data_IF_528504373148
#
_entry.id   IF_528504373148
#
_cell.length_a   1.000
_cell.length_b   1.000
_cell.length_c   1.000
_cell.angle_alpha   90.00
_cell.angle_beta   90.00
_cell.angle_gamma   90.00
#
_symmetry.space_group_name_H-M   'P 1'
#
loop_
_entity.id
_entity.type
_entity.pdbx_description
1 polymer ?
#
# COMPACT_ATOMS: atom_id res chain seq x y z
N UNK A 1 1.12 -2.37 32.09
CA UNK A 1 1.18 -2.84 30.83
C UNK A 1 1.61 -2.12 29.85
N UNK A 2 2.64 -2.86 28.71
CA UNK A 2 3.43 -2.26 28.03
C UNK A 2 2.26 -1.59 26.99
N UNK A 3 2.89 -0.60 26.58
CA UNK A 3 1.62 -0.03 25.25
C UNK A 3 1.81 -0.85 24.24
N UNK A 4 0.57 -1.22 23.26
CA UNK A 4 0.34 -1.42 22.62
C UNK A 4 1.37 -0.92 20.84
N UNK A 5 0.93 0.15 21.02
CA UNK A 5 1.38 0.58 19.80
C UNK A 5 3.19 1.27 20.52
N UNK A 6 3.98 0.86 20.24
CA UNK A 6 5.79 1.19 20.74
C UNK A 6 6.45 1.27 19.78
N UNK A 7 7.90 1.39 19.61
CA UNK A 7 8.44 1.44 18.57
C UNK A 7 9.08 -0.19 18.18
N UNK A 8 9.26 -1.13 18.94
CA UNK A 8 9.41 -2.51 18.70
C UNK A 8 8.16 -3.12 18.21
N UNK A 9 6.44 -2.19 18.31
CA UNK A 9 5.84 -3.26 17.28
C UNK A 9 5.42 -2.44 16.20
N UNK A 10 5.54 -1.45 16.07
CA UNK A 10 5.77 -0.84 14.77
C UNK A 10 6.76 -0.92 13.69
N UNK A 11 7.81 -0.94 14.21
CA UNK A 11 9.22 -1.82 13.81
C UNK A 11 8.94 -3.30 12.86
N UNK A 12 8.17 -3.91 13.76
CA UNK A 12 7.52 -5.42 13.36
C UNK A 12 6.70 -5.04 12.20
N UNK A 13 5.72 -4.12 12.27
CA UNK A 13 4.48 -3.85 11.41
C UNK A 13 5.03 -3.53 10.51
N UNK A 14 6.17 -2.66 10.19
CA UNK A 14 7.32 -2.31 8.86
C UNK A 14 7.55 -3.60 8.11
N UNK A 15 8.01 -4.40 9.34
CA UNK A 15 9.00 -5.10 8.35
C UNK A 15 7.77 -6.35 7.71
N UNK A 16 7.00 -6.49 8.91
CA UNK A 16 5.44 -8.00 7.91
C UNK A 16 5.33 -7.09 6.77
N UNK A 17 4.83 -5.64 6.91
CA UNK A 17 4.84 -5.19 5.79
C UNK A 17 5.37 -5.06 4.24
N UNK A 18 6.46 -4.68 4.09
CA UNK A 18 7.91 -4.99 3.75
C UNK A 18 7.84 -6.35 2.79
N UNK A 19 7.70 -7.47 3.98
CA UNK A 19 7.83 -9.03 3.30
C UNK A 19 6.63 -9.05 2.88
N UNK A 20 5.41 -8.77 2.78
CA UNK A 20 4.24 -8.93 2.24
C UNK A 20 4.45 -8.50 0.85
N UNK A 21 4.82 -6.49 0.62
CA UNK A 21 5.18 -6.37 -0.31
C UNK A 21 6.41 -7.47 -1.55
N UNK A 22 7.34 -7.75 -0.76
CA UNK A 22 7.47 -8.77 -1.84
C UNK A 22 7.23 -9.92 -2.03
N UNK A 23 6.34 -10.44 -1.47
CA UNK A 23 5.76 -11.62 -1.36
C UNK A 23 4.60 -11.69 -2.61
N UNK A 24 3.66 -10.44 -2.73
CA UNK A 24 2.77 -9.94 -3.63
C UNK A 24 3.33 -9.74 -4.86
N UNK A 25 4.43 -8.87 -4.54
CA UNK A 25 5.44 -8.21 -6.27
C UNK A 25 5.87 -9.31 -7.12
N UNK A 26 6.77 -10.92 -5.83
CA UNK A 26 6.68 -12.35 -6.54
C UNK A 26 5.84 -12.69 -7.34
N UNK A 27 4.41 -12.38 -6.79
CA UNK A 27 3.40 -13.63 -7.60
C UNK A 27 2.56 -12.57 -8.58
N UNK A 28 2.76 -11.56 -8.25
CA UNK A 28 2.04 -10.32 -9.18
C UNK A 28 3.11 -9.49 -10.19
N UNK A 29 4.06 -9.93 -9.79
CA UNK A 29 4.79 -8.82 -10.57
C UNK A 29 4.98 -7.25 -10.45
N UNK A 30 5.44 -6.36 -11.72
CA UNK A 30 5.10 -5.12 -12.25
C UNK A 30 3.71 -4.96 -12.15
N UNK A 31 3.06 -5.73 -12.09
CA UNK A 31 1.39 -4.79 -12.11
C UNK A 31 0.66 -3.56 -11.96
N UNK A 32 0.94 -3.27 -10.51
CA UNK A 32 0.85 -1.96 -9.66
C UNK A 32 1.05 -0.93 -11.05
N UNK A 33 2.89 -0.85 -10.65
CA UNK A 33 3.96 0.04 -12.03
C UNK A 33 3.30 0.11 -13.20
N UNK A 34 2.52 -1.04 -13.72
CA UNK A 34 2.09 -0.86 -14.90
C UNK A 34 0.85 -0.02 -15.23
N UNK A 35 0.52 -0.11 -14.33
CA UNK A 35 -1.01 0.59 -14.05
C UNK A 35 -1.36 1.92 -13.83
N UNK A 36 -0.34 2.09 -12.93
CA UNK A 36 0.37 3.93 -12.80
C UNK A 36 1.08 4.39 -14.12
N UNK A 37 1.66 3.85 -14.92
CA UNK A 37 2.41 4.16 -15.93
C UNK A 37 1.43 4.09 -17.40
N UNK A 38 -0.07 3.51 -17.16
CA UNK A 38 -1.03 3.61 -17.78
C UNK A 38 -2.05 4.40 -17.84
N UNK A 39 -2.37 4.53 -16.38
CA UNK A 39 -3.47 5.81 -15.63
C UNK A 39 -3.33 6.49 -15.00
N UNK A 40 -1.53 6.66 -14.51
CA UNK A 40 -0.82 7.65 -13.66
C UNK A 40 -2.07 7.59 -12.49
N UNK A 41 -1.88 8.35 -11.26
CA UNK A 41 -1.76 8.39 -10.18
C UNK A 41 -3.33 8.13 -9.47
N UNK A 42 -3.98 8.03 -10.53
CA UNK A 42 -5.65 7.72 -10.37
C UNK A 42 -5.81 6.64 -10.26
N UNK A 43 -4.99 5.36 -10.79
CA UNK A 43 -4.77 3.86 -10.57
C UNK A 43 -4.64 3.59 -8.85
N UNK A 44 -3.53 4.37 -8.70
CA UNK A 44 -3.03 4.29 -6.81
C UNK A 44 -4.38 4.86 -6.21
N UNK A 45 -5.33 6.01 -6.41
CA UNK A 45 -5.85 6.31 -5.47
C UNK A 45 -7.30 5.41 -6.16
N UNK A 46 -7.11 5.02 -7.14
CA UNK A 46 -8.56 3.90 -7.07
C UNK A 46 -8.29 2.57 -6.06
N UNK A 47 -6.88 1.59 -6.24
CA UNK A 47 -6.48 1.05 -5.31
C UNK A 47 -6.58 1.17 -3.94
N UNK A 48 -6.23 2.60 -3.32
CA UNK A 48 -6.69 2.82 -1.65
C UNK A 48 -8.26 2.57 -1.59
N UNK A 49 -8.72 3.43 -2.75
CA UNK A 49 -10.17 3.71 -2.22
C UNK A 49 -10.92 2.16 -2.32
N UNK A 50 -10.66 1.32 -3.31
CA UNK A 50 -11.09 -0.29 -2.82
C UNK A 50 -10.79 -0.95 -1.57
N UNK A 51 -9.66 -0.57 -0.58
CA UNK A 51 -9.16 -0.83 0.67
C UNK A 51 -9.84 0.08 1.99
N UNK A 52 -10.13 1.11 1.44
CA UNK A 52 -11.24 2.15 2.43
C UNK A 52 -12.25 1.56 2.20
N UNK A 53 -13.09 1.40 1.28
CA UNK A 53 -14.24 0.98 1.18
C UNK A 53 -14.61 -0.48 1.81
N UNK A 54 -13.76 -1.40 1.02
CA UNK A 54 -13.48 -2.54 2.28
C UNK A 54 -13.31 -2.18 3.70
N UNK A 55 -12.61 -1.37 4.70
CA UNK A 55 -12.39 -1.32 5.88
C UNK A 55 -13.65 -0.92 6.36
N UNK A 56 -13.69 0.46 5.67
CA UNK A 56 -15.43 0.93 6.08
C UNK A 56 -16.63 0.03 6.08
N UNK A 57 -16.53 -1.17 5.30
CA UNK A 57 -17.77 -2.06 5.15
C UNK A 57 -17.72 -3.38 6.65
N UNK A 58 -16.24 -3.38 6.67
CA UNK A 58 -15.76 -4.79 7.88
C UNK A 58 -16.59 -4.07 9.05
N UNK A 59 -15.54 -2.92 9.18
CA UNK A 59 -16.53 -2.24 10.75
C UNK A 59 -17.82 -1.97 10.72
N UNK A 60 -18.57 -1.92 9.93
CA UNK A 60 -19.79 -1.55 9.88
C UNK A 60 -20.62 -3.10 9.67
N UNK A 61 -20.49 -4.35 9.66
CA UNK A 61 -20.91 -5.42 9.16
C UNK A 61 -20.49 -6.21 10.96
N UNK A 62 -21.59 -6.94 11.15
CA UNK A 62 -21.98 -7.89 12.12
C UNK A 62 -21.64 -8.89 12.01
N UNK A 63 -20.90 -9.56 10.51
CA UNK A 63 -20.36 -10.37 10.26
C UNK A 63 -18.78 -11.12 10.58
N UNK A 64 -18.39 -12.11 10.82
CA UNK A 64 -17.44 -12.23 11.19
C UNK A 64 -16.35 -12.39 9.90
N UNK A 65 -16.14 -11.70 9.54
CA UNK A 65 -15.65 -11.61 7.87
C UNK A 65 -14.08 -12.33 8.04
N UNK A 66 -13.80 -13.11 6.84
CA UNK A 66 -12.64 -14.10 7.42
C UNK A 66 -11.26 -13.49 7.00
N UNK A 67 -11.48 -12.10 6.30
CA UNK A 67 -10.23 -11.45 6.51
C UNK A 67 -9.72 -10.67 7.47
N UNK A 68 -8.55 -10.54 7.83
CA UNK A 68 -8.49 -9.19 9.31
C UNK A 68 -8.53 -7.59 8.74
N UNK A 69 -9.10 -7.23 9.47
CA UNK A 69 -9.47 -5.71 9.88
C UNK A 69 -7.80 -5.38 9.73
N UNK A 70 -6.58 -5.64 9.99
CA UNK A 70 -5.36 -5.82 9.93
C UNK A 70 -4.91 -5.60 9.02
N UNK A 71 -5.13 -7.13 8.43
CA UNK A 71 -4.95 -7.17 6.75
C UNK A 71 -5.15 -6.13 5.51
N UNK A 72 -6.58 -5.56 5.80
CA UNK A 72 -6.70 -4.66 5.35
C UNK A 72 -6.13 -3.08 5.11
N UNK A 73 -6.29 -2.91 6.37
CA UNK A 73 -4.95 -1.86 6.78
C UNK A 73 -3.70 -1.86 6.12
N UNK A 74 -3.13 -2.80 6.34
CA UNK A 74 -1.54 -3.29 5.97
C UNK A 74 -2.14 -2.99 4.10
N UNK A 75 -2.47 -3.70 3.83
CA UNK A 75 -2.48 -3.49 2.26
C UNK A 75 -2.86 -2.21 1.75
N UNK A 76 -3.89 -1.42 2.37
CA UNK A 76 -4.23 -0.06 2.17
C UNK A 76 -2.18 0.88 2.71
N UNK A 77 -2.04 0.59 3.67
CA UNK A 77 -0.35 1.38 3.77
C UNK A 77 0.48 1.04 2.34
N UNK A 78 0.66 -0.51 2.05
CA UNK A 78 1.01 -1.06 1.10
C UNK A 78 0.94 -0.04 -0.28
N UNK A 79 0.05 0.36 -0.45
CA UNK A 79 -0.50 0.67 -1.50
C UNK A 79 -0.44 1.93 -1.78
N UNK A 80 -0.42 2.89 -0.70
CA UNK A 80 0.00 4.35 -0.26
C UNK A 80 1.45 4.57 -0.07
N UNK A 81 2.05 3.68 0.11
CA UNK A 81 3.83 3.62 0.19
C UNK A 81 3.99 3.38 -1.35
N UNK A 82 3.72 2.07 -1.64
CA UNK A 82 4.08 2.11 -3.53
C UNK A 82 3.58 3.52 -4.38
N UNK A 83 2.74 4.03 -4.15
CA UNK A 83 2.13 5.43 -5.18
C UNK A 83 3.07 6.29 -4.73
N UNK A 84 3.92 6.25 -3.77
CA UNK A 84 4.80 7.61 -3.18
C UNK A 84 6.09 7.48 -3.81
N UNK A 85 6.51 6.08 -3.91
CA UNK A 85 7.58 5.97 -4.33
C UNK A 85 7.31 5.76 -5.75
N UNK A 86 6.33 5.59 -6.59
CA UNK A 86 6.44 5.51 -7.87
C UNK A 86 6.49 7.46 -8.29
N UNK A 87 5.70 7.60 -7.75
CA UNK A 87 5.83 9.46 -7.72
C UNK A 87 7.18 10.14 -7.38
N UNK A 88 8.09 9.97 -6.65
CA UNK A 88 9.19 9.92 -6.22
C UNK A 88 10.29 9.90 -7.51
N UNK A 89 10.03 8.51 -7.92
CA UNK A 89 11.36 7.91 -9.18
C UNK A 89 10.53 8.63 -10.55
N UNK A 90 9.30 9.31 -10.69
CA UNK A 90 8.65 9.70 -11.72
C UNK A 90 9.35 11.58 -11.61
N UNK A 91 9.40 12.00 -10.78
CA UNK A 91 9.90 13.18 -10.24
C UNK A 91 11.51 13.12 -10.65
N UNK A 92 12.03 12.39 -10.15
CA UNK A 92 13.29 12.08 -10.50
C UNK A 92 13.73 11.78 -12.06
N UNK A 93 13.08 11.00 -12.23
CA UNK A 93 13.14 10.85 -14.36
C UNK A 93 13.01 12.26 -14.86
N UNK A 94 12.01 13.05 -14.28
CA UNK A 94 12.21 14.24 -14.99
C UNK A 94 12.42 15.14 -14.94
N UNK A 95 13.51 14.94 -13.25
CA UNK A 95 14.79 16.33 -13.07
C UNK A 95 16.11 16.27 -13.97
N UNK A 96 16.08 14.71 -14.74
CA UNK A 96 17.44 14.07 -14.96
C UNK A 96 17.19 14.86 -16.63
N UNK A 97 15.90 14.37 -16.97
CA UNK A 97 15.76 14.65 -18.59
C UNK A 97 15.15 16.85 -18.80
N UNK A 98 15.66 16.92 -18.40
CA UNK A 98 15.29 18.63 -17.98
C UNK A 98 16.49 19.44 -17.36
N UNK A 99 16.99 18.92 -17.20
CA UNK A 99 18.77 18.86 -16.18
C UNK A 99 19.53 19.07 -17.16
N UNK A 100 19.70 18.86 -18.09
CA UNK A 100 21.20 18.31 -19.41
C UNK A 100 20.98 19.67 -20.29
#
# INVERSE_FOLDING_TARGET
MADKINAESMQAAYNENYQMFLAKNADYGNSFEKSLDDFGFIAGVVRISDKYNRLYNLINSDKNVSESLSDTLNDMANYCVMLAVWLEEEERHRNLEHGG
#
